data_IF_370377522440
#
_entry.id   IF_370377522440
#
_cell.length_a   1.000
_cell.length_b   1.000
_cell.length_c   1.000
_cell.angle_alpha   90.00
_cell.angle_beta   90.00
_cell.angle_gamma   90.00
#
_symmetry.space_group_name_H-M   'P 1'
#
loop_
_entity.id
_entity.type
_entity.pdbx_description
1 polymer ?
#
# COMPACT_ATOMS: atom_id res chain seq x y z
N UNK A 1 19.19 -18.97 1.24
CA UNK A 1 18.75 -19.19 2.51
C UNK A 1 18.86 -19.29 3.81
N UNK A 2 20.37 -19.61 4.31
CA UNK A 2 20.74 -19.76 5.57
C UNK A 2 20.71 -18.22 5.63
N UNK A 3 21.39 -16.99 5.15
CA UNK A 3 21.22 -15.42 4.84
C UNK A 3 20.16 -15.34 5.05
N UNK A 4 18.85 -15.48 4.62
CA UNK A 4 17.16 -15.16 4.89
C UNK A 4 16.89 -15.60 5.76
N UNK A 5 16.99 -16.86 5.90
CA UNK A 5 16.43 -17.29 7.73
C UNK A 5 17.35 -16.77 9.02
N UNK A 6 18.22 -16.13 8.24
CA UNK A 6 19.08 -15.24 10.02
C UNK A 6 18.37 -14.09 9.84
N UNK A 7 17.82 -13.49 8.61
CA UNK A 7 17.59 -12.34 8.58
C UNK A 7 15.61 -12.49 9.43
N UNK A 8 15.45 -13.60 8.55
CA UNK A 8 13.59 -13.09 9.17
C UNK A 8 13.83 -14.04 10.95
N UNK A 9 15.27 -14.87 11.13
CA UNK A 9 15.22 -14.89 12.58
C UNK A 9 15.46 -12.97 13.54
N UNK A 10 16.42 -12.28 13.01
CA UNK A 10 16.37 -11.05 13.31
C UNK A 10 15.79 -9.95 13.78
N UNK A 11 14.63 -10.36 12.86
CA UNK A 11 13.05 -9.55 12.77
C UNK A 11 12.08 -10.17 13.91
N UNK A 12 13.00 -11.28 14.28
CA UNK A 12 11.78 -11.85 15.91
C UNK A 12 10.38 -12.73 14.95
N UNK A 13 10.26 -12.93 13.99
CA UNK A 13 9.56 -13.64 13.32
C UNK A 13 9.38 -14.91 13.53
N UNK A 14 7.94 -15.18 14.09
CA UNK A 14 7.89 -16.77 13.93
C UNK A 14 7.11 -17.49 12.58
N UNK A 15 7.67 -18.37 12.64
CA UNK A 15 7.70 -19.44 11.47
C UNK A 15 6.39 -19.56 10.61
N UNK A 16 4.99 -19.82 11.90
CA UNK A 16 3.85 -19.36 10.69
C UNK A 16 3.58 -18.04 10.05
N UNK A 17 4.41 -17.12 10.30
CA UNK A 17 4.20 -15.88 9.58
C UNK A 17 5.06 -15.70 8.69
N UNK A 18 6.88 -16.41 8.70
CA UNK A 18 7.16 -15.53 7.56
C UNK A 18 8.20 -17.31 7.41
N UNK A 19 8.49 -17.94 6.64
CA UNK A 19 9.81 -19.44 6.03
C UNK A 19 9.87 -19.32 5.01
N UNK A 20 11.18 -19.25 5.17
CA UNK A 20 12.18 -19.69 3.83
C UNK A 20 12.32 -20.19 3.66
N UNK A 21 11.88 -20.65 2.15
CA UNK A 21 11.83 -21.77 0.95
C UNK A 21 12.74 -21.82 -0.39
N UNK A 22 13.16 -22.91 -0.51
CA UNK A 22 14.01 -23.09 -1.72
C UNK A 22 12.99 -23.43 -2.68
N UNK A 23 13.77 -23.71 -4.31
CA UNK A 23 12.27 -23.25 -5.24
C UNK A 23 12.00 -25.28 -5.36
N UNK A 24 12.23 -25.97 -4.57
CA UNK A 24 11.22 -27.53 -4.49
C UNK A 24 10.27 -27.50 -3.53
N UNK A 25 10.32 -26.95 -2.56
CA UNK A 25 9.82 -26.57 -1.25
C UNK A 25 8.81 -25.58 -2.05
N UNK A 26 8.90 -24.57 -2.51
CA UNK A 26 8.01 -23.90 -3.15
C UNK A 26 7.26 -24.40 -4.20
N UNK A 27 7.66 -25.55 -5.35
CA UNK A 27 7.17 -25.86 -6.46
C UNK A 27 5.92 -26.80 -5.18
N UNK A 28 6.45 -27.24 -4.56
CA UNK A 28 5.21 -28.30 -3.87
C UNK A 28 4.20 -27.40 -3.01
N UNK A 29 4.46 -26.09 -2.70
CA UNK A 29 3.51 -25.92 -1.96
C UNK A 29 2.81 -24.85 -2.61
N UNK A 30 3.55 -23.76 -4.04
CA UNK A 30 2.39 -23.02 -4.55
C UNK A 30 2.84 -23.10 -6.14
N UNK A 31 3.63 -24.37 -6.53
CA UNK A 31 3.76 -24.53 -8.07
C UNK A 31 4.91 -23.84 -8.74
N UNK A 32 5.52 -22.65 -7.92
CA UNK A 32 6.39 -22.25 -8.22
C UNK A 32 7.54 -22.69 -8.19
N UNK A 33 8.97 -22.58 -8.84
CA UNK A 33 10.22 -23.41 -8.71
C UNK A 33 10.73 -22.17 -9.08
N UNK A 34 10.77 -21.07 -7.59
CA UNK A 34 11.52 -20.23 -7.43
C UNK A 34 11.57 -20.12 -5.82
N UNK A 35 12.86 -19.95 -5.35
CA UNK A 35 13.10 -19.85 -4.27
C UNK A 35 12.72 -18.77 -3.27
N UNK A 36 11.88 -18.46 -2.15
CA UNK A 36 11.51 -17.28 -1.80
C UNK A 36 10.81 -17.45 -0.43
N UNK A 37 10.37 -16.17 0.47
CA UNK A 37 9.10 -16.45 1.70
C UNK A 37 8.60 -16.96 1.62
N UNK A 38 7.46 -17.33 1.47
CA UNK A 38 6.66 -18.08 2.30
C UNK A 38 5.86 -17.27 3.45
N UNK A 39 4.63 -16.73 3.19
CA UNK A 39 4.02 -15.98 4.18
C UNK A 39 2.76 -16.82 4.35
N UNK A 40 2.60 -17.86 5.59
CA UNK A 40 1.73 -18.71 5.60
C UNK A 40 -0.01 -17.87 5.83
N UNK A 41 0.59 -16.84 6.30
CA UNK A 41 -1.05 -15.57 6.66
C UNK A 41 -1.34 -14.43 6.01
N UNK A 42 -0.59 -14.49 4.19
CA UNK A 42 -0.86 -14.12 3.11
C UNK A 42 -1.87 -14.39 2.67
N UNK A 43 -2.82 -13.19 2.44
CA UNK A 43 -4.31 -13.35 1.88
C UNK A 43 -4.39 -12.11 0.67
N UNK A 44 -5.14 -12.41 -0.26
CA UNK A 44 -5.99 -11.70 -1.41
C UNK A 44 -6.90 -11.05 -0.13
N UNK A 45 -6.97 -9.66 -0.65
CA UNK A 45 -8.33 -9.14 -0.14
C UNK A 45 -9.13 -8.27 -1.28
N UNK A 46 -10.67 -8.64 -1.15
CA UNK A 46 -11.20 -7.35 -1.74
C UNK A 46 -11.38 -6.35 -1.47
N UNK A 47 -10.58 -5.23 -1.77
CA UNK A 47 -10.73 -3.90 -0.23
C UNK A 47 -12.42 -3.62 -0.74
N UNK A 48 -12.90 -3.69 -1.78
CA UNK A 48 -14.15 -2.83 -1.83
C UNK A 48 -15.46 -3.47 -1.10
N UNK A 49 -14.94 -4.85 -1.04
CA UNK A 49 -16.23 -5.46 -0.26
C UNK A 49 -15.91 -5.35 1.28
N UNK A 50 -14.69 -5.30 1.57
CA UNK A 50 -14.12 -5.39 3.13
C UNK A 50 -13.88 -4.20 3.21
N UNK A 51 -14.25 -2.62 2.72
CA UNK A 51 -14.59 -1.49 2.92
C UNK A 51 -16.32 -1.39 3.37
N UNK A 52 -17.62 -1.94 2.64
CA UNK A 52 -18.44 -1.98 2.35
C UNK A 52 -19.00 -2.41 3.99
N UNK A 53 -18.34 -3.71 4.25
CA UNK A 53 -18.43 -4.35 5.27
C UNK A 53 -18.15 -3.84 6.69
N UNK A 54 -17.12 -3.19 6.75
CA UNK A 54 -16.22 -2.30 7.68
C UNK A 54 -17.28 -0.96 7.93
N UNK A 55 -18.11 -0.32 7.27
CA UNK A 55 -19.27 0.93 7.51
C UNK A 55 -20.48 0.17 7.74
N UNK A 56 -20.74 -0.73 7.12
CA UNK A 56 -21.97 -1.44 7.50
C UNK A 56 -22.23 -1.70 9.03
N UNK A 57 -23.46 -1.39 8.79
CA UNK A 57 -24.55 -1.67 10.79
C UNK A 57 -23.70 -0.61 11.76
N UNK A 58 -23.32 0.21 11.88
CA UNK A 58 -22.40 1.09 12.10
C UNK A 58 -24.08 2.64 12.74
N UNK A 59 -24.71 2.15 13.40
CA UNK A 59 -25.92 3.14 13.79
C UNK A 59 -25.26 4.71 13.92
N UNK A 60 -24.29 5.08 14.18
CA UNK A 60 -23.33 6.45 14.47
C UNK A 60 -22.75 6.88 13.20
N UNK A 61 -22.62 6.17 12.12
CA UNK A 61 -22.13 6.74 11.35
C UNK A 61 -23.07 7.65 9.72
N UNK A 62 -22.65 8.47 9.61
CA UNK A 62 -23.19 8.86 8.21
C UNK A 62 -22.36 9.01 7.45
N UNK A 63 -22.69 8.59 6.11
CA UNK A 63 -21.88 8.45 5.36
C UNK A 63 -22.44 9.91 4.69
N UNK A 64 -21.50 10.67 3.80
CA UNK A 64 -21.53 11.37 2.66
C UNK A 64 -21.04 10.87 1.21
N UNK A 65 -22.01 10.10 0.84
CA UNK A 65 -21.28 9.34 -0.56
C UNK A 65 -21.08 10.91 -1.79
N UNK A 66 -20.15 10.40 -3.12
CA UNK A 66 -20.21 11.46 -4.20
C UNK A 66 -19.70 13.22 -3.29
N UNK A 67 -19.27 13.61 -2.47
CA UNK A 67 -19.30 14.67 -1.76
C UNK A 67 -17.76 14.78 -1.64
N UNK A 68 -17.22 15.64 -2.52
CA UNK A 68 -16.07 16.16 -2.47
C UNK A 68 -15.87 17.52 -1.30
N UNK A 69 -14.99 17.34 -0.45
CA UNK A 69 -14.78 18.38 0.39
C UNK A 69 -13.57 19.07 0.10
N UNK A 70 -13.86 20.36 0.19
CA UNK A 70 -12.12 21.02 -1.02
C UNK A 70 -11.71 22.22 0.04
N UNK A 71 -12.25 22.82 1.05
CA UNK A 71 -11.91 23.36 2.09
C UNK A 71 -12.27 23.62 3.11
N UNK A 72 -11.17 23.76 4.42
CA UNK A 72 -11.45 23.23 5.67
C UNK A 72 -11.25 24.80 6.28
N UNK A 73 -12.01 25.34 7.16
CA UNK A 73 -12.03 26.02 7.80
C UNK A 73 -12.13 26.22 9.27
N UNK A 74 -11.43 26.83 9.81
CA UNK A 74 -10.53 27.10 12.02
C UNK A 74 -12.31 27.92 11.78
N UNK A 75 -13.51 27.53 12.71
CA UNK A 75 -14.73 28.31 13.80
C UNK A 75 -14.05 28.20 15.17
N UNK A 76 -14.60 29.25 15.53
CA UNK A 76 -14.35 29.31 16.81
C UNK A 76 -13.94 27.89 18.02
N UNK A 77 -15.16 27.17 17.97
CA UNK A 77 -15.60 25.72 18.65
C UNK A 77 -14.72 24.22 17.74
N UNK A 78 -15.25 24.39 16.16
CA UNK A 78 -15.45 23.40 15.44
C UNK A 78 -14.29 23.58 14.19
N UNK A 79 -14.38 22.55 13.39
CA UNK A 79 -13.88 22.75 12.06
C UNK A 79 -14.90 22.54 11.08
N UNK A 80 -15.08 23.73 10.18
CA UNK A 80 -15.90 23.84 9.12
C UNK A 80 -15.45 23.16 7.82
N UNK A 81 -16.39 22.40 7.29
CA UNK A 81 -15.95 21.45 5.92
C UNK A 81 -17.10 21.85 4.97
N UNK A 82 -16.23 22.47 3.78
CA UNK A 82 -16.54 22.44 2.44
C UNK A 82 -16.85 22.11 1.38
N UNK A 83 -17.41 22.33 0.54
CA UNK A 83 -17.35 21.80 -0.93
C UNK A 83 -16.92 22.46 -1.78
N UNK A 84 -17.15 21.85 -2.91
CA UNK A 84 -16.43 22.50 -4.57
C UNK A 84 -17.22 24.00 -4.61
N UNK A 85 -18.66 24.60 -4.11
CA UNK A 85 -19.44 24.86 -4.14
C UNK A 85 -19.13 26.15 -3.01
N UNK A 86 -18.89 25.62 -2.07
CA UNK A 86 -18.24 26.45 -0.87
C UNK A 86 -19.52 26.65 -0.12
N UNK A 87 -20.10 25.68 -0.04
CA UNK A 87 -21.37 25.31 1.15
C UNK A 87 -20.66 24.70 2.27
N UNK A 88 -20.88 24.98 3.39
CA UNK A 88 -20.62 24.19 4.47
C UNK A 88 -21.93 22.83 4.64
N UNK A 89 -21.10 21.81 4.90
CA UNK A 89 -21.77 20.51 4.65
C UNK A 89 -21.30 20.07 6.15
N UNK A 90 -20.72 20.30 6.89
CA UNK A 90 -20.22 19.75 7.86
C UNK A 90 -19.18 20.79 8.85
N UNK A 91 -19.78 20.59 10.40
CA UNK A 91 -18.73 20.81 11.63
C UNK A 91 -18.46 20.02 12.55
N UNK A 92 -16.99 19.73 12.75
CA UNK A 92 -17.15 18.40 13.06
C UNK A 92 -15.46 19.48 14.32
N UNK A 93 -15.91 18.90 15.78
CA UNK A 93 -14.45 19.08 16.72
C UNK A 93 -12.94 18.50 16.30
N UNK A 94 -13.23 17.28 15.76
CA UNK A 94 -11.79 16.86 15.10
C UNK A 94 -12.16 15.89 13.74
N UNK A 95 -11.38 16.06 12.71
CA UNK A 95 -10.98 16.35 11.35
C UNK A 95 -10.17 14.87 10.69
N UNK A 96 -10.40 14.09 10.76
CA UNK A 96 -9.16 13.05 10.09
C UNK A 96 -9.37 13.04 8.37
N UNK A 97 -8.25 13.27 8.18
CA UNK A 97 -7.42 13.34 6.27
C UNK A 97 -7.30 12.06 6.11
N UNK A 98 -7.93 11.20 5.25
CA UNK A 98 -7.33 10.29 5.05
C UNK A 98 -7.92 9.79 3.23
N UNK A 99 -7.57 11.09 2.74
CA UNK A 99 -7.65 11.28 0.87
C UNK A 99 -6.25 11.40 0.04
N UNK A 100 -5.71 10.62 0.47
CA UNK A 100 -4.33 10.77 -0.01
C UNK A 100 -3.29 11.94 -0.33
N UNK A 101 -3.39 11.39 -2.03
CA UNK A 101 -3.23 12.75 -2.81
C UNK A 101 -4.07 14.18 -2.62
N UNK A 102 -5.14 14.13 -2.11
CA UNK A 102 -6.40 15.27 -2.28
C UNK A 102 -5.93 15.62 -0.64
N UNK A 103 -5.30 14.86 0.08
CA UNK A 103 -4.49 15.59 1.29
C UNK A 103 -4.06 17.04 1.17
N UNK A 104 -3.00 17.20 -0.01
CA UNK A 104 -2.03 18.05 -0.25
C UNK A 104 -2.87 19.53 -0.45
N UNK A 105 -4.29 19.48 -1.57
CA UNK A 105 -5.23 20.19 -1.77
C UNK A 105 -5.56 21.34 -0.02
N UNK A 106 -6.57 20.07 0.33
CA UNK A 106 -7.03 20.53 0.99
C UNK A 106 -6.54 20.91 2.50
N UNK A 107 -5.09 20.38 2.58
CA UNK A 107 -4.25 20.87 3.84
C UNK A 107 -4.03 22.25 3.43
N UNK A 108 -3.80 22.78 2.58
CA UNK A 108 -3.18 24.24 1.85
C UNK A 108 -3.74 24.97 2.46
N UNK A 109 -5.57 24.60 2.33
CA UNK A 109 -6.68 25.55 2.69
C UNK A 109 -6.71 26.19 3.85
N UNK A 110 -6.03 25.59 4.83
CA UNK A 110 -5.62 25.77 6.28
C UNK A 110 -4.10 25.96 6.26
N UNK A 111 -3.16 26.66 5.22
CA UNK A 111 -1.53 27.05 5.66
C UNK A 111 -0.62 26.04 5.24
N UNK A 112 -0.88 24.75 5.81
CA UNK A 112 -0.38 23.87 5.49
C UNK A 112 -0.12 22.88 4.18
N UNK A 113 1.59 22.87 4.21
CA UNK A 113 1.82 22.21 2.86
C UNK A 113 2.66 21.15 3.18
N UNK A 114 2.05 19.54 2.47
CA UNK A 114 2.05 18.62 3.07
C UNK A 114 3.36 18.10 1.88
N UNK A 115 4.46 16.99 2.23
CA UNK A 115 5.64 16.61 1.25
C UNK A 115 5.06 15.59 0.43
N UNK A 116 3.88 15.55 0.33
CA UNK A 116 3.50 14.59 -0.58
C UNK A 116 3.52 14.47 -2.29
N UNK A 117 4.31 13.31 -2.82
CA UNK A 117 3.99 13.04 -4.30
C UNK A 117 3.40 11.89 -4.18
N UNK A 118 3.01 11.74 -6.37
CA UNK A 118 2.15 10.78 -6.38
C UNK A 118 3.16 10.07 -7.26
N UNK A 119 3.00 8.72 -7.10
CA UNK A 119 3.40 7.59 -7.87
C UNK A 119 2.15 6.59 -8.50
N UNK A 120 2.38 6.71 -10.00
CA UNK A 120 1.31 6.31 -10.59
C UNK A 120 1.35 4.67 -10.67
N UNK A 121 0.73 4.08 -11.02
CA UNK A 121 0.85 1.89 -11.23
C UNK A 121 -0.77 2.17 -12.08
N UNK A 122 -0.11 1.04 -12.89
CA UNK A 122 -1.07 0.06 -13.70
C UNK A 122 -1.05 -1.32 -13.28
N UNK A 123 -2.08 -1.63 -13.03
CA UNK A 123 -2.29 -3.25 -13.57
C UNK A 123 -2.59 -3.80 -14.30
N UNK A 124 -2.00 -4.63 -14.85
CA UNK A 124 -2.89 -5.47 -16.26
C UNK A 124 -3.72 -6.44 -15.50
N UNK A 125 -4.44 -6.94 -16.38
CA UNK A 125 -5.97 -7.95 -16.32
C UNK A 125 -5.45 -8.70 -17.55
N UNK A 126 -5.04 -9.79 -17.49
CA UNK A 126 -4.80 -11.07 -18.97
C UNK A 126 -5.76 -12.30 -18.49
N UNK A 127 -6.09 -12.65 -19.91
CA UNK A 127 -6.83 -13.76 -20.42
C UNK A 127 -5.96 -14.95 -20.35
N UNK A 128 -6.02 -16.08 -19.79
CA UNK A 128 -5.47 -16.90 -20.70
C UNK A 128 -5.98 -18.39 -20.70
N UNK A 129 -6.11 -18.52 -22.51
CA UNK A 129 -7.05 -19.56 -22.62
C UNK A 129 -6.44 -21.21 -22.23
N UNK A 130 -7.46 -22.31 -21.98
CA UNK A 130 -7.03 -23.40 -22.19
C UNK A 130 -6.15 -24.12 -22.96
N UNK A 131 -5.20 -24.67 -22.44
CA UNK A 131 -4.17 -25.15 -23.27
C UNK A 131 -3.48 -23.75 -23.85
N UNK A 132 -3.09 -23.10 -23.39
CA UNK A 132 -1.97 -22.18 -23.22
C UNK A 132 -0.65 -22.33 -22.22
N UNK A 133 0.26 -22.41 -22.69
CA UNK A 133 1.67 -22.91 -22.00
C UNK A 133 1.45 -22.73 -21.06
N UNK A 134 1.18 -21.10 -20.36
CA UNK A 134 0.75 -19.95 -18.66
C UNK A 134 -0.07 -20.92 -18.34
N UNK A 135 -1.57 -21.90 -18.37
CA UNK A 135 -1.57 -22.88 -17.55
C UNK A 135 -1.04 -23.15 -16.17
N UNK A 136 -0.30 -24.21 -16.90
CA UNK A 136 0.71 -24.66 -16.09
C UNK A 136 1.55 -23.87 -15.18
N UNK A 137 1.65 -22.87 -15.44
CA UNK A 137 2.55 -21.47 -15.31
C UNK A 137 1.72 -20.67 -13.98
N UNK A 138 0.12 -20.68 -14.09
CA UNK A 138 -0.86 -20.04 -13.58
C UNK A 138 -0.61 -20.33 -11.69
N UNK A 139 -0.26 -18.87 -10.94
CA UNK A 139 -0.18 -19.30 -8.92
C UNK A 139 -1.23 -19.38 -8.36
N UNK A 140 -1.41 -20.31 -8.48
CA UNK A 140 -2.62 -20.61 -7.09
C UNK A 140 -2.46 -19.61 -5.75
N UNK A 141 -0.97 -19.32 -5.52
CA UNK A 141 -0.94 -17.99 -4.49
C UNK A 141 -0.72 -16.39 -4.73
N UNK A 142 -0.94 -15.79 -4.04
CA UNK A 142 -0.57 -14.18 -4.76
C UNK A 142 0.99 -14.24 -4.66
N UNK A 143 2.10 -13.94 -5.38
CA UNK A 143 3.26 -13.56 -5.62
C UNK A 143 3.62 -12.23 -5.47
N UNK A 144 5.17 -12.05 -5.27
CA UNK A 144 5.65 -10.52 -5.20
C UNK A 144 6.98 -10.64 -4.83
N UNK A 145 7.91 -10.04 -5.71
CA UNK A 145 9.06 -9.50 -6.38
C UNK A 145 9.31 -8.58 -6.87
N UNK A 146 9.98 -8.00 -8.32
CA UNK A 146 10.08 -7.06 -8.49
C UNK A 146 8.51 -6.29 -9.53
N UNK A 147 7.73 -7.38 -8.91
CA UNK A 147 6.13 -6.70 -8.86
C UNK A 147 5.39 -7.93 -8.08
N UNK A 148 3.96 -7.92 -8.22
CA UNK A 148 3.30 -8.86 -8.01
C UNK A 148 2.09 -9.75 -9.20
N UNK A 149 1.70 -10.22 -8.64
CA UNK A 149 0.47 -11.22 -9.16
C UNK A 149 -0.49 -11.49 -8.12
N UNK A 150 -1.68 -11.88 -8.38
CA UNK A 150 -2.79 -12.30 -7.76
C UNK A 150 -3.29 -13.62 -8.19
N UNK A 151 -3.93 -14.73 -7.06
CA UNK A 151 -3.68 -16.19 -7.62
C UNK A 151 -4.89 -15.91 -9.16
N UNK A 152 -4.34 -16.76 -9.92
CA UNK A 152 -5.33 -16.73 -11.51
C UNK A 152 -6.24 -17.30 -10.57
N UNK A 153 -7.41 -16.69 -11.42
CA UNK A 153 -9.13 -17.03 -11.38
C UNK A 153 -9.67 -17.75 -12.11
N UNK A 154 -9.65 -18.65 -12.37
CA UNK A 154 -10.64 -19.39 -13.38
C UNK A 154 -12.34 -19.25 -13.67
N UNK A 155 -12.65 -18.69 -14.83
CA UNK A 155 -13.63 -18.53 -15.40
C UNK A 155 -15.28 -19.39 -15.73
N UNK A 156 -15.95 -19.04 -16.16
CA UNK A 156 -16.96 -19.59 -16.63
C UNK A 156 -16.58 -20.35 -17.87
N UNK A 157 -16.54 -19.75 -18.24
CA UNK A 157 -15.64 -20.14 -19.90
C UNK A 157 -14.35 -21.40 -19.81
N UNK A 158 -14.25 -21.44 -19.14
CA UNK A 158 -12.71 -22.40 -19.06
C UNK A 158 -11.87 -21.90 -19.19
N UNK A 159 -11.53 -20.41 -19.58
CA UNK A 159 -10.42 -19.45 -19.48
C UNK A 159 -9.81 -19.02 -18.25
N UNK A 160 -8.85 -18.37 -17.53
CA UNK A 160 -8.30 -17.82 -16.41
C UNK A 160 -8.25 -16.40 -16.46
N UNK A 161 -8.69 -15.59 -15.73
CA UNK A 161 -8.32 -13.99 -15.47
C UNK A 161 -7.01 -13.97 -14.34
N UNK A 162 -5.65 -13.29 -15.18
CA UNK A 162 -4.08 -13.54 -13.72
C UNK A 162 -4.36 -11.63 -14.18
N UNK A 163 -4.38 -11.65 -12.54
CA UNK A 163 -3.76 -9.67 -12.71
C UNK A 163 -2.59 -9.69 -12.40
N UNK A 164 -1.72 -8.81 -13.05
CA UNK A 164 -0.53 -8.88 -12.91
C UNK A 164 -0.10 -7.18 -13.08
N UNK A 165 1.12 -7.32 -11.78
CA UNK A 165 1.52 -5.56 -11.97
C UNK A 165 2.31 -5.39 -11.00
N UNK A 166 3.21 -4.11 -10.71
CA UNK A 166 2.57 -3.05 -11.33
C UNK A 166 3.31 -2.07 -11.88
N UNK A 167 3.10 -1.07 -12.49
CA UNK A 167 4.27 -0.02 -13.06
C UNK A 167 4.65 0.86 -11.82
N UNK A 168 5.67 1.89 -12.00
CA UNK A 168 5.89 2.61 -10.71
C UNK A 168 6.16 3.76 -11.58
N UNK A 169 5.55 4.35 -12.03
CA UNK A 169 5.98 6.06 -12.57
C UNK A 169 6.03 7.10 -11.32
N UNK A 170 7.00 7.60 -11.11
CA UNK A 170 7.43 8.23 -10.06
C UNK A 170 6.69 9.85 -10.66
N UNK A 171 6.05 10.90 -9.77
CA UNK A 171 5.96 12.18 -10.14
C UNK A 171 4.57 12.18 -11.17
N UNK A 172 4.00 11.15 -11.40
CA UNK A 172 2.83 11.04 -12.45
C UNK A 172 1.52 10.48 -11.57
N UNK A 173 0.42 11.42 -11.72
CA UNK A 173 -1.36 11.50 -11.18
C UNK A 173 -2.01 10.75 -12.45
N UNK A 174 -2.02 10.74 -13.64
CA UNK A 174 -2.61 10.67 -14.16
C UNK A 174 -3.16 9.20 -14.42
N UNK A 175 -4.80 9.08 -14.76
CA UNK A 175 -5.59 7.74 -14.76
C UNK A 175 -5.46 7.27 -16.27
N UNK A 176 -4.85 7.54 -17.12
CA UNK A 176 -4.89 7.17 -18.58
C UNK A 176 -4.15 5.70 -18.57
N UNK A 177 -4.80 4.67 -19.35
CA UNK A 177 -3.94 3.21 -19.67
C UNK A 177 -2.95 3.75 -20.27
N UNK A 178 -1.64 2.61 -20.02
CA UNK A 178 -0.45 2.58 -21.24
C UNK A 178 -0.24 1.35 -21.30
N UNK A 179 0.06 1.17 -22.73
CA UNK A 179 -0.10 -0.26 -23.47
C UNK A 179 1.76 -0.65 -23.06
N UNK A 180 2.91 0.68 -22.57
CA UNK A 180 4.17 0.39 -22.23
C UNK A 180 3.94 -0.39 -20.80
N UNK A 181 2.87 0.18 -20.08
CA UNK A 181 2.72 -0.36 -18.46
C UNK A 181 2.03 -1.91 -18.53
N UNK A 182 1.49 -1.79 -19.44
CA UNK A 182 1.08 -3.36 -20.12
C UNK A 182 1.97 -4.28 -20.20
N UNK A 183 2.93 -3.85 -21.69
CA UNK A 183 4.10 -4.53 -21.39
C UNK A 183 5.45 -5.13 -20.59
N UNK A 184 5.22 -3.80 -19.56
CA UNK A 184 6.06 -4.03 -18.61
C UNK A 184 5.51 -5.19 -17.80
N UNK A 185 4.17 -4.84 -17.36
CA UNK A 185 3.46 -6.01 -16.61
C UNK A 185 3.71 -7.69 -17.36
N UNK A 186 3.53 -7.59 -18.38
CA UNK A 186 3.50 -8.99 -19.27
C UNK A 186 5.37 -9.44 -19.26
N UNK A 187 6.30 -8.82 -18.97
CA UNK A 187 7.92 -9.52 -18.69
C UNK A 187 8.03 -9.09 -17.45
N UNK A 188 7.33 -8.60 -16.50
CA UNK A 188 7.11 -8.74 -15.09
C UNK A 188 6.19 -10.24 -14.40
N UNK A 189 5.38 -10.26 -15.50
CA UNK A 189 4.54 -11.98 -15.16
C UNK A 189 5.74 -13.07 -15.26
N UNK A 190 7.06 -12.66 -16.42
CA UNK A 190 7.89 -14.09 -16.53
C UNK A 190 8.51 -14.59 -15.21
N UNK A 191 8.97 -13.51 -14.70
CA UNK A 191 9.78 -13.62 -13.42
C UNK A 191 8.71 -13.79 -12.43
N UNK A 192 7.79 -13.62 -12.37
CA UNK A 192 7.48 -13.70 -11.01
C UNK A 192 6.82 -15.36 -10.86
N UNK A 193 6.88 -16.36 -12.12
CA UNK A 193 6.21 -17.37 -12.06
C UNK A 193 7.32 -17.91 -12.94
N UNK A 194 8.51 -17.75 -13.04
CA UNK A 194 9.65 -18.30 -12.94
C UNK A 194 9.50 -19.27 -14.47
N UNK A 195 9.09 -18.63 -15.47
CA UNK A 195 8.93 -18.80 -16.80
C UNK A 195 9.46 -17.58 -17.91
N UNK A 196 11.05 -17.52 -17.70
CA UNK A 196 11.74 -16.81 -18.59
C UNK A 196 11.34 -16.74 -20.17
N UNK A 197 11.46 -18.04 -20.71
CA UNK A 197 11.21 -18.44 -22.20
C UNK A 197 9.89 -18.36 -22.37
N UNK A 198 8.83 -17.99 -21.90
CA UNK A 198 7.64 -17.91 -22.45
C UNK A 198 6.98 -17.03 -23.08
N UNK A 199 6.50 -16.62 -23.89
CA UNK A 199 5.92 -16.06 -25.08
C UNK A 199 5.00 -15.15 -24.15
N UNK A 200 5.54 -13.76 -23.65
CA UNK A 200 4.53 -13.16 -22.99
C UNK A 200 3.94 -12.53 -23.99
N UNK A 201 3.70 -11.90 -25.10
CA UNK A 201 2.68 -11.58 -25.83
C UNK A 201 1.65 -12.23 -26.63
N UNK A 202 1.56 -13.81 -26.06
CA UNK A 202 0.53 -14.68 -25.76
C UNK A 202 -0.67 -14.19 -24.89
N UNK A 203 -0.42 -13.77 -23.93
CA UNK A 203 -1.24 -13.30 -22.54
C UNK A 203 -1.90 -11.90 -23.02
N UNK A 204 -2.93 -11.87 -23.73
CA UNK A 204 -3.89 -11.32 -24.35
C UNK A 204 -4.55 -10.45 -22.85
N UNK A 205 -4.65 -9.13 -22.97
CA UNK A 205 -4.92 -8.35 -21.85
C UNK A 205 -6.65 -8.18 -22.37
N UNK A 206 -7.31 -8.25 -21.33
CA UNK A 206 -8.75 -7.93 -21.02
C UNK A 206 -9.03 -6.50 -20.02
N UNK A 207 -8.17 -6.17 -19.42
CA UNK A 207 -8.33 -5.04 -18.67
C UNK A 207 -6.92 -4.29 -18.13
N UNK A 208 -7.26 -3.24 -17.52
CA UNK A 208 -6.54 -2.48 -16.78
C UNK A 208 -7.01 -1.81 -15.45
N UNK A 209 -6.27 -1.61 -14.66
CA UNK A 209 -6.53 -0.71 -13.29
C UNK A 209 -5.46 0.44 -13.17
N UNK A 210 -5.88 1.73 -13.37
CA UNK A 210 -4.54 2.62 -12.81
C UNK A 210 -4.93 3.06 -11.86
N UNK A 211 -3.91 3.41 -10.72
CA UNK A 211 -4.43 4.47 -9.44
C UNK A 211 -2.86 4.73 -9.20
N UNK A 212 -2.91 6.14 -7.99
CA UNK A 212 -2.02 6.75 -7.92
C UNK A 212 -1.86 6.57 -6.48
N UNK A 213 -0.78 6.26 -6.07
CA UNK A 213 -0.09 6.13 -4.91
C UNK A 213 0.47 7.27 -4.44
N UNK A 214 0.23 7.83 -2.87
CA UNK A 214 0.52 8.96 -2.41
C UNK A 214 1.78 8.72 -1.43
N UNK A 215 2.77 8.93 -1.77
CA UNK A 215 3.94 9.13 -1.03
C UNK A 215 4.89 10.06 -0.41
N UNK A 216 4.92 9.90 1.05
CA UNK A 216 6.10 11.49 1.42
C UNK A 216 7.51 11.12 0.91
N UNK A 217 8.52 12.42 1.49
CA UNK A 217 9.49 12.12 0.67
C UNK A 217 10.31 11.43 1.29
N UNK A 218 9.90 11.21 2.41
CA UNK A 218 10.86 10.35 3.49
C UNK A 218 10.43 8.35 2.75
N UNK A 219 9.37 8.46 2.51
CA UNK A 219 8.19 7.15 2.37
C UNK A 219 7.90 5.82 3.30
N UNK A 220 8.13 6.89 4.33
CA UNK A 220 7.29 6.83 5.67
C UNK A 220 5.69 6.99 5.96
N UNK A 221 4.58 6.47 6.03
CA UNK A 221 3.15 7.46 6.12
C UNK A 221 3.44 8.66 7.03
N UNK A 222 2.38 8.88 7.10
CA UNK A 222 1.84 10.29 8.20
C UNK A 222 0.92 10.22 8.60
N UNK A 223 1.09 9.69 9.60
CA UNK A 223 -0.25 9.37 10.61
C UNK A 223 0.07 10.44 11.81
N UNK A 224 -1.29 10.76 12.34
CA UNK A 224 -1.66 11.01 13.87
C UNK A 224 -1.74 12.44 13.59
N UNK A 225 -1.93 13.64 15.03
CA UNK A 225 -2.23 14.98 15.15
C UNK A 225 -1.46 15.46 14.51
N UNK A 226 -2.72 16.58 13.92
CA UNK A 226 -1.57 17.81 13.50
C UNK A 226 -1.54 18.94 14.38
N UNK A 227 -0.11 19.38 14.85
CA UNK A 227 0.20 19.51 16.41
C UNK A 227 -0.40 21.27 15.73
N UNK A 228 0.18 21.78 14.50
CA UNK A 228 -0.06 22.79 14.22
C UNK A 228 -1.40 23.67 14.36
N UNK A 229 -2.43 22.82 13.92
CA UNK A 229 -3.74 22.75 13.78
C UNK A 229 -4.66 21.70 14.34
N UNK A 230 -5.07 22.23 16.07
CA UNK A 230 -5.50 21.31 16.83
C UNK A 230 -6.80 20.64 16.15
N UNK A 231 -7.14 19.89 16.46
CA UNK A 231 -8.10 18.80 16.04
C UNK A 231 -8.53 18.22 14.53
N UNK A 232 -6.98 18.59 14.06
CA UNK A 232 -6.79 17.76 12.27
C UNK A 232 -6.06 16.31 12.65
N UNK A 233 -6.42 15.67 12.15
CA UNK A 233 -5.56 14.32 12.20
C UNK A 233 -5.09 13.97 10.66
N UNK A 234 -4.32 13.43 10.63
CA UNK A 234 -3.64 12.83 8.98
C UNK A 234 -3.61 11.13 9.48
N UNK A 235 -3.96 10.49 7.89
CA UNK A 235 -4.04 9.27 7.80
C UNK A 235 -3.86 9.36 6.13
N UNK A 236 -2.24 9.46 5.68
CA UNK A 236 -1.48 9.46 4.44
C UNK A 236 -0.71 9.46 4.36
N UNK A 237 -0.26 9.12 2.75
CA UNK A 237 1.14 8.80 2.29
C UNK A 237 1.75 7.51 2.34
N UNK A 238 0.15 6.55 2.75
CA UNK A 238 0.59 4.97 3.02
C UNK A 238 1.42 4.09 1.85
N UNK A 239 1.51 4.80 0.69
CA UNK A 239 2.13 4.82 -0.85
C UNK A 239 2.01 2.51 -1.08
N UNK A 240 2.82 2.20 -1.21
CA UNK A 240 2.14 0.65 -1.79
C UNK A 240 1.98 -0.54 -0.63
N UNK A 241 1.97 0.04 0.54
CA UNK A 241 1.64 -0.92 1.70
C UNK A 241 0.25 -0.37 2.78
N UNK A 242 -0.93 -0.06 1.89
CA UNK A 242 -1.77 0.80 2.51
C UNK A 242 -2.57 0.37 3.09
N UNK A 243 -3.06 -1.43 2.79
CA UNK A 243 -3.47 -2.26 3.73
C UNK A 243 -3.31 -2.35 4.41
N UNK A 244 -1.72 -2.60 4.97
CA UNK A 244 -1.16 -2.98 6.41
C UNK A 244 -1.13 -1.41 7.09
N UNK A 245 -0.61 -0.60 6.63
CA UNK A 245 -0.66 0.55 7.09
C UNK A 245 -1.67 1.42 7.87
N UNK A 246 -3.15 0.85 6.90
CA UNK A 246 -4.08 1.41 7.21
C UNK A 246 -4.86 1.28 8.51
N UNK A 247 -4.66 -0.25 9.15
CA UNK A 247 -4.85 -0.69 10.30
C UNK A 247 -3.99 -0.11 11.36
N UNK A 248 -2.53 0.22 11.11
CA UNK A 248 -2.02 0.46 12.41
C UNK A 248 -2.52 2.03 12.16
N UNK A 249 -2.53 2.75 11.43
CA UNK A 249 -2.82 3.88 11.09
C UNK A 249 -4.61 4.37 11.80
N UNK A 250 -5.06 3.19 11.68
CA UNK A 250 -6.32 3.76 12.59
C UNK A 250 -6.30 3.00 14.19
N UNK A 251 -5.39 2.42 14.42
CA UNK A 251 -5.27 2.08 16.03
C UNK A 251 -4.73 3.45 16.49
N UNK A 252 -3.76 3.99 15.96
CA UNK A 252 -3.01 5.30 15.87
C UNK A 252 -3.97 6.40 16.36
N UNK A 253 -4.49 6.53 15.49
CA UNK A 253 -5.65 7.79 15.32
C UNK A 253 -6.68 7.76 16.24
N UNK A 254 -7.06 6.63 16.51
CA UNK A 254 -8.26 6.49 17.30
C UNK A 254 -7.67 6.66 18.83
N UNK A 255 -6.45 5.99 19.54
CA UNK A 255 -6.02 5.81 20.49
C UNK A 255 -5.36 7.80 20.52
N UNK A 256 -5.51 8.41 20.16
CA UNK A 256 -5.22 10.26 19.73
C UNK A 256 -6.62 10.97 20.06
N UNK A 257 -7.66 9.96 19.22
CA UNK A 257 -9.02 10.49 19.25
C UNK A 257 -9.45 10.74 20.83
N UNK A 258 -9.25 9.86 21.29
CA UNK A 258 -10.46 9.32 22.25
C UNK A 258 -9.80 9.55 23.70
N UNK A 259 -8.03 9.34 24.01
CA UNK A 259 -7.59 9.74 25.18
C UNK A 259 -6.89 10.57 24.95
N UNK A 260 -6.01 10.71 24.52
CA UNK A 260 -4.30 11.57 23.76
C UNK A 260 -3.36 10.67 24.73
N UNK A 261 -4.10 9.12 24.84
CA UNK A 261 -3.30 8.57 25.85
C UNK A 261 -2.03 7.62 25.45
N UNK A 262 -0.75 8.55 25.98
CA UNK A 262 0.86 7.11 25.34
C UNK A 262 0.33 5.64 25.88
N UNK A 263 -0.10 5.88 26.95
CA UNK A 263 -0.41 4.48 27.65
C UNK A 263 -1.05 3.44 27.03
N UNK A 264 -1.91 3.69 26.24
CA UNK A 264 -2.91 2.75 25.77
C UNK A 264 -1.98 2.49 23.91
N UNK A 265 -1.57 3.43 23.71
CA UNK A 265 -0.16 3.23 22.45
C UNK A 265 0.76 1.83 22.87
N UNK A 266 1.47 2.34 24.23
CA UNK A 266 1.62 1.18 24.68
C UNK A 266 1.41 -0.25 24.90
N UNK A 267 0.52 0.30 25.61
CA UNK A 267 -0.31 -1.47 25.60
C UNK A 267 -0.77 -2.22 24.49
N UNK A 268 -0.89 -1.27 23.27
CA UNK A 268 -1.31 -1.71 21.92
C UNK A 268 0.80 -2.39 21.44
N UNK A 269 1.23 -1.90 21.94
CA UNK A 269 2.79 -2.78 21.52
C UNK A 269 3.24 -1.30 20.33
N UNK A 270 2.90 -0.29 20.45
CA UNK A 270 3.68 0.57 19.88
C UNK A 270 4.96 1.50 20.53
N UNK A 271 5.85 1.12 20.04
CA UNK A 271 6.79 2.33 20.12
C UNK A 271 6.74 3.80 20.02
N UNK A 272 7.59 4.67 21.56
CA UNK A 272 7.19 5.83 21.06
C UNK A 272 8.34 6.41 19.99
N UNK A 273 9.23 5.54 19.89
CA UNK A 273 10.19 6.20 18.60
C UNK A 273 9.02 5.64 17.13
N UNK A 274 8.48 4.66 16.84
CA UNK A 274 7.58 4.41 15.50
C UNK A 274 6.57 5.38 16.28
N UNK A 275 5.85 5.87 16.64
CA UNK A 275 4.98 6.72 16.74
C UNK A 275 5.40 8.77 15.88
N UNK A 276 6.68 8.82 16.85
CA UNK A 276 7.34 9.90 16.51
C UNK A 276 7.77 9.84 14.53
N UNK A 277 8.11 8.53 14.53
CA UNK A 277 8.75 8.31 13.30
C UNK A 277 7.79 8.35 12.30
N UNK A 278 6.06 8.56 12.60
CA UNK A 278 4.95 8.22 11.97
C UNK A 278 4.30 9.98 12.04
N UNK A 279 4.57 10.60 12.61
CA UNK A 279 3.92 11.92 13.01
C UNK A 279 4.34 13.20 12.32
N UNK A 280 2.89 13.77 11.48
CA UNK A 280 3.49 14.72 10.77
C UNK A 280 4.27 15.81 11.22
N UNK A 281 4.44 15.95 12.75
CA UNK A 281 5.61 17.19 12.90
C UNK A 281 7.00 16.44 12.60
N UNK A 282 7.54 15.70 12.09
CA UNK A 282 8.60 15.58 11.48
C UNK A 282 8.96 16.19 10.54
N UNK A 283 7.74 16.70 9.70
CA UNK A 283 7.84 17.68 8.69
C UNK A 283 7.78 19.07 8.95
N UNK A 284 7.66 19.82 10.43
CA UNK A 284 7.44 20.94 10.32
C UNK A 284 8.89 21.46 11.50
N UNK A 285 9.35 22.50 10.78
CA UNK A 285 10.43 23.01 11.90
C UNK A 285 10.04 23.58 13.04
N UNK A 286 11.06 22.98 14.17
CA UNK A 286 10.63 22.78 15.45
C UNK A 286 10.49 22.29 16.06
N UNK A 287 9.86 20.97 15.78
CA UNK A 287 9.87 19.58 15.91
C UNK A 287 10.90 19.06 16.18
N UNK A 288 11.45 18.14 17.45
CA UNK A 288 12.44 17.86 18.37
C UNK A 288 12.95 16.84 16.97
N UNK A 289 14.76 16.54 17.02
CA UNK A 289 14.88 15.95 16.04
C UNK A 289 14.35 14.37 15.90
N UNK A 290 14.09 13.96 15.29
CA UNK A 290 13.59 12.16 15.35
C UNK A 290 14.76 11.37 15.22
N UNK A 291 14.95 10.89 16.34
CA UNK A 291 16.14 9.91 16.25
C UNK A 291 16.27 9.00 14.74
N UNK A 292 17.56 9.34 14.64
CA UNK A 292 18.31 8.68 13.54
C UNK A 292 18.54 7.04 13.38
N UNK A 293 17.68 6.65 14.06
CA UNK A 293 17.37 5.46 14.48
C UNK A 293 17.15 4.80 13.06
N UNK A 294 16.05 4.90 12.47
CA UNK A 294 15.15 4.34 11.63
C UNK A 294 15.64 4.83 9.43
N UNK A 295 16.91 5.48 9.58
CA UNK A 295 17.70 5.56 8.56
C UNK A 295 17.97 4.31 8.51
N UNK A 296 18.27 3.38 9.04
CA UNK A 296 19.41 2.22 8.81
C UNK A 296 18.04 1.10 7.80
N UNK A 297 17.05 1.34 8.58
CA UNK A 297 16.01 0.23 7.95
C UNK A 297 15.50 0.68 6.13
N UNK A 298 15.65 1.91 5.87
CA UNK A 298 15.17 2.68 4.81
C UNK A 298 16.30 2.56 3.67
N UNK A 299 17.60 2.11 4.21
CA UNK A 299 18.88 2.29 3.14
C UNK A 299 18.83 0.72 3.32
N UNK A 300 18.82 -0.46 3.79
CA UNK A 300 18.93 -1.90 3.51
C UNK A 300 17.85 -2.05 2.49
N UNK A 301 17.22 -1.71 1.78
CA UNK A 301 16.42 -2.78 0.44
C UNK A 301 17.61 -1.63 -0.51
N UNK A 302 18.47 -1.90 -1.14
CA UNK A 302 19.05 -2.05 -2.14
C UNK A 302 18.32 -3.13 -2.74
N UNK A 303 18.13 -2.82 -4.18
CA UNK A 303 17.75 -4.18 -4.80
C UNK A 303 18.53 -4.90 -4.98
N UNK A 304 17.87 -6.57 -4.87
CA UNK A 304 19.20 -7.71 -5.00
C UNK A 304 19.48 -7.74 -6.86
N UNK A 305 20.48 -7.24 -7.24
CA UNK A 305 20.77 -6.90 -8.73
C UNK A 305 21.43 -8.23 -8.91
N UNK A 306 20.65 -9.16 -9.65
CA UNK A 306 22.05 -10.81 -9.95
C UNK A 306 23.17 -10.11 -10.18
N UNK A 307 23.34 -11.46 -9.86
CA UNK A 307 25.19 -11.64 -10.10
C UNK A 307 25.17 -11.72 -11.43
N UNK A 308 26.14 -11.01 -11.85
CA UNK A 308 26.76 -10.75 -13.28
C UNK A 308 27.46 -12.14 -13.37
N UNK A 309 26.51 -13.31 -14.89
CA UNK A 309 27.22 -14.07 -14.99
C UNK A 309 28.73 -13.75 -16.08
N UNK A 310 30.13 -14.43 -15.43
CA UNK A 310 31.16 -14.17 -15.81
C UNK A 310 31.24 -14.86 -17.30
N UNK A 311 31.30 -14.91 -18.22
CA UNK A 311 31.47 -15.83 -19.51
C UNK A 311 33.25 -15.88 -19.43
N UNK A 312 33.45 -17.34 -18.92
CA UNK A 312 34.32 -17.89 -19.84
C UNK A 312 33.99 -18.73 -20.85
#
# INVERSE_FOLDING_TARGET
RTQTMEHLRSLDLDIDMAMAMDAKEAQRVCGIEQSGVWLPRGAGLNLCEASKQLLKNHERLTCFWNTRITRLEKGAKAWHLYDAKNEMLVSADKVVVACAMEAKPLMSSIDIRLPLRPVRGQLSIFSVQEGDPWVERLPSVGISGDGYCLPATRLEDGSYQWIVGSSFDEGEDDLVPRDESDDFNREQAKGLVAYEDGDSRSLAKTGEFVGVRCVAGDRLPIIGALTQRPGIFLATALGSRGILWSALAAKLITAQLLEDDFALLARLGFAADLVAALAPARFFAGALAAPSALGALASNSKPILPAESKAK
#
